data_IF_136921822855
#
_entry.id   IF_136921822855
#
_cell.length_a   1.000
_cell.length_b   1.000
_cell.length_c   1.000
_cell.angle_alpha   90.00
_cell.angle_beta   90.00
_cell.angle_gamma   90.00
#
_symmetry.space_group_name_H-M   'P 1'
#
loop_
_entity.id
_entity.type
_entity.pdbx_description
1 polymer ?
#
# COMPACT_ATOMS: atom_id res chain seq x y z
N UNK A 1 -28.61 22.90 -7.40
CA UNK A 1 -28.26 23.12 -5.78
C UNK A 1 -28.00 21.53 -5.48
N UNK A 2 -26.89 20.96 -5.73
CA UNK A 2 -27.11 19.46 -5.40
C UNK A 2 -26.03 19.39 -4.46
N UNK A 3 -26.34 19.23 -3.20
CA UNK A 3 -25.48 19.08 -1.55
C UNK A 3 -24.87 17.67 -1.99
N UNK A 4 -23.71 17.42 -2.33
CA UNK A 4 -23.40 16.09 -2.15
C UNK A 4 -22.75 15.41 -0.43
N UNK A 5 -23.92 15.03 0.05
CA UNK A 5 -23.74 14.86 1.70
C UNK A 5 -22.32 13.44 1.78
N UNK A 6 -21.12 13.88 2.48
CA UNK A 6 -20.67 12.67 2.58
C UNK A 6 -21.10 11.52 3.98
N UNK A 7 -21.20 10.60 3.14
CA UNK A 7 -21.55 9.31 3.76
C UNK A 7 -20.82 9.40 4.67
N UNK A 8 -21.74 8.89 6.06
CA UNK A 8 -20.45 8.01 7.19
C UNK A 8 -19.54 6.99 6.94
N UNK A 9 -18.41 6.64 7.45
CA UNK A 9 -17.40 5.65 6.76
C UNK A 9 -18.18 4.41 8.10
N UNK A 10 -18.65 3.38 6.48
CA UNK A 10 -18.96 2.25 7.86
C UNK A 10 -18.22 2.00 8.42
N UNK A 11 -17.94 0.89 9.13
CA UNK A 11 -17.86 -0.12 10.39
C UNK A 11 -16.83 -0.51 10.06
N UNK A 12 -15.23 -0.83 10.77
CA UNK A 12 -14.73 -1.47 10.22
C UNK A 12 -14.15 -3.02 10.03
N UNK A 13 -14.13 -3.67 8.78
CA UNK A 13 -14.07 -4.89 8.39
C UNK A 13 -13.03 -5.34 7.85
N UNK A 14 -12.22 -6.45 8.35
CA UNK A 14 -10.89 -6.57 8.22
C UNK A 14 -11.06 -7.50 6.78
N UNK A 15 -9.92 -6.47 5.56
CA UNK A 15 -10.38 -6.95 4.19
C UNK A 15 -10.83 -6.04 3.54
N UNK A 16 -11.93 -5.43 4.14
CA UNK A 16 -12.67 -3.88 3.21
C UNK A 16 -11.83 -2.80 3.28
N UNK A 17 -10.99 -2.62 4.28
CA UNK A 17 -9.82 -1.31 3.95
C UNK A 17 -10.28 -0.74 2.67
N UNK A 18 -9.83 -1.36 1.57
CA UNK A 18 -9.51 -1.05 0.23
C UNK A 18 -10.71 -0.11 -0.12
N UNK A 19 -11.90 0.07 0.24
CA UNK A 19 -12.66 0.40 0.04
C UNK A 19 -13.05 2.30 0.28
N UNK A 20 -12.19 2.38 1.43
CA UNK A 20 -11.76 3.70 1.70
C UNK A 20 -10.56 4.51 0.94
N UNK A 21 -9.59 3.38 1.00
CA UNK A 21 -8.58 4.09 0.81
C UNK A 21 -8.53 4.19 -0.73
N UNK A 22 -8.52 3.20 -1.55
CA UNK A 22 -7.94 3.08 -2.99
C UNK A 22 -8.79 4.24 -3.79
N UNK A 23 -9.98 4.34 -3.61
CA UNK A 23 -10.61 5.53 -4.89
C UNK A 23 -9.18 7.20 -4.53
N UNK A 24 -8.58 6.79 -3.03
CA UNK A 24 -7.66 8.08 -2.86
C UNK A 24 -6.27 7.62 -3.36
N UNK A 25 -5.99 6.36 -3.55
CA UNK A 25 -4.53 6.55 -4.28
C UNK A 25 -4.82 6.24 -5.61
N UNK A 26 -6.20 6.32 -5.94
CA UNK A 26 -6.03 6.32 -7.59
C UNK A 26 -6.10 7.76 -8.30
N UNK A 27 -7.00 8.83 -7.15
CA UNK A 27 -6.70 10.03 -7.53
C UNK A 27 -5.68 10.00 -7.56
N UNK A 28 -4.61 10.13 -6.39
CA UNK A 28 -3.46 10.87 -6.27
C UNK A 28 -2.50 9.99 -7.86
N UNK A 29 -2.49 8.20 -8.14
CA UNK A 29 -1.98 8.44 -9.09
C UNK A 29 -2.39 9.30 -11.05
N UNK A 30 -3.51 9.08 -10.61
CA UNK A 30 -4.25 9.84 -12.02
C UNK A 30 -3.34 10.88 -12.18
N UNK A 31 -2.97 12.10 -10.96
CA UNK A 31 -2.53 13.14 -11.22
C UNK A 31 -0.80 13.27 -11.23
N UNK A 32 -0.16 11.77 -11.71
CA UNK A 32 1.18 11.30 -12.06
C UNK A 32 1.22 12.04 -13.44
N UNK A 33 2.50 12.44 -14.52
CA UNK A 33 2.29 12.14 -15.57
C UNK A 33 2.45 11.18 -16.46
N UNK A 34 3.03 10.05 -15.89
CA UNK A 34 2.51 9.03 -16.19
C UNK A 34 3.09 7.98 -15.18
N UNK A 35 1.81 6.35 -15.31
CA UNK A 35 1.69 5.18 -14.29
C UNK A 35 3.14 5.16 -13.87
N UNK A 36 3.61 4.57 -13.32
CA UNK A 36 4.99 3.79 -13.00
C UNK A 36 4.82 2.60 -13.29
N UNK A 37 5.55 1.93 -13.39
CA UNK A 37 5.86 0.12 -13.78
C UNK A 37 5.94 -0.34 -12.47
N UNK A 38 5.88 0.03 -11.26
CA UNK A 38 5.77 -0.35 -9.54
C UNK A 38 5.57 0.46 -8.42
N UNK A 39 4.41 0.35 -8.02
CA UNK A 39 3.82 0.90 -6.96
C UNK A 39 4.32 0.07 -5.99
N UNK A 40 4.98 0.53 -5.02
CA UNK A 40 5.04 0.15 -3.76
C UNK A 40 4.19 0.57 -1.79
N UNK A 41 3.39 -0.23 -1.61
CA UNK A 41 2.56 0.09 -0.49
C UNK A 41 2.89 -0.45 1.20
N UNK A 42 2.26 0.28 1.52
CA UNK A 42 2.65 -0.16 3.33
C UNK A 42 1.42 -1.25 3.68
N UNK A 43 0.88 -1.84 2.81
CA UNK A 43 -0.01 -2.61 2.55
C UNK A 43 0.02 -4.40 2.66
N UNK A 44 -0.45 -5.64 2.44
CA UNK A 44 -0.58 -6.84 1.89
C UNK A 44 -1.08 -6.36 0.67
N UNK A 45 -0.47 -7.16 -0.33
CA UNK A 45 -1.32 -7.25 -1.63
C UNK A 45 -2.49 -8.67 -1.48
N UNK A 46 -1.94 -9.35 -0.85
CA UNK A 46 -3.10 -10.79 -0.56
C UNK A 46 -2.78 -10.96 0.64
N UNK A 47 -3.92 -11.26 1.41
CA UNK A 47 -4.44 -12.07 2.32
C UNK A 47 -4.66 -13.29 2.77
N UNK A 48 -4.02 -14.01 1.56
CA UNK A 48 -4.43 -15.69 1.75
C UNK A 48 -4.81 -16.35 0.38
N UNK A 49 -4.21 -17.28 0.15
CA UNK A 49 -4.97 -18.42 -0.81
C UNK A 49 -5.74 -17.78 -1.68
N UNK A 50 -5.89 -16.89 -3.06
CA UNK A 50 -7.17 -16.05 -3.48
C UNK A 50 -7.98 -15.12 -2.63
N UNK A 51 -6.94 -14.98 -1.96
CA UNK A 51 -7.76 -13.59 -0.58
C UNK A 51 -7.08 -12.47 -1.42
N UNK A 52 -8.03 -11.16 -1.96
CA UNK A 52 -7.29 -10.43 -1.98
C UNK A 52 -7.32 -9.40 -1.12
N UNK A 53 -5.86 -8.41 -0.99
CA UNK A 53 -5.69 -7.19 0.19
C UNK A 53 -5.42 -6.22 -1.08
N UNK A 54 -5.30 -4.99 -0.30
CA UNK A 54 -5.57 -3.41 -0.79
C UNK A 54 -4.42 -3.83 -2.60
N UNK A 55 -3.66 -4.55 -2.15
CA UNK A 55 -2.69 -4.45 -3.37
C UNK A 55 -3.15 -5.13 -4.62
N UNK A 56 -3.73 -6.42 -4.05
CA UNK A 56 -4.28 -7.02 -5.22
C UNK A 56 -5.89 -6.45 -6.16
N UNK A 57 -6.50 -5.46 -5.04
CA UNK A 57 -7.87 -4.68 -5.87
C UNK A 57 -6.95 -3.50 -6.53
N UNK A 58 -5.50 -2.89 -6.14
CA UNK A 58 -5.50 -1.45 -6.72
C UNK A 58 -3.95 -2.38 -8.24
N UNK A 59 -3.86 -3.59 -8.36
CA UNK A 59 -3.50 -4.17 -9.48
C UNK A 59 -4.52 -4.77 -10.33
N UNK A 60 -5.91 -5.01 -10.33
CA UNK A 60 -6.67 -4.90 -10.95
C UNK A 60 -7.67 -3.73 -11.06
N UNK A 61 -7.64 -2.30 -10.45
CA UNK A 61 -7.84 -1.22 -10.70
C UNK A 61 -7.44 -1.05 -11.99
N UNK A 62 -5.76 -0.60 -11.74
CA UNK A 62 -4.71 -0.47 -12.78
C UNK A 62 -4.20 -1.49 -14.25
N UNK A 63 -5.94 -2.50 -14.56
CA UNK A 63 -6.11 -3.29 -15.52
C UNK A 63 -4.27 -4.13 -15.95
N UNK A 64 -4.05 -4.98 -14.68
CA UNK A 64 -2.25 -5.07 -14.23
C UNK A 64 -1.42 -4.52 -14.89
N UNK A 65 -1.74 -2.99 -15.44
CA UNK A 65 -0.44 -2.28 -16.17
C UNK A 65 0.76 -1.98 -15.53
N UNK A 66 0.66 -2.40 -14.11
CA UNK A 66 1.55 -1.85 -12.99
C UNK A 66 2.02 -2.42 -12.16
N UNK A 67 2.54 -3.26 -11.62
CA UNK A 67 3.03 -4.08 -10.34
C UNK A 67 2.73 -3.59 -9.25
N UNK A 68 2.02 -3.98 -8.28
CA UNK A 68 2.01 -3.57 -7.22
C UNK A 68 2.72 -4.52 -6.22
N UNK A 69 3.86 -4.15 -5.49
CA UNK A 69 4.40 -4.51 -4.20
C UNK A 69 3.98 -4.43 -2.78
N UNK A 70 3.52 -4.83 -1.75
CA UNK A 70 2.95 -4.93 -0.87
C UNK A 70 4.10 -4.98 0.54
N UNK A 71 4.44 -4.06 1.11
CA UNK A 71 5.75 -4.31 2.70
C UNK A 71 4.28 -3.79 3.72
N UNK A 72 4.50 -4.87 4.71
CA UNK A 72 3.43 -5.26 5.50
C UNK A 72 4.34 -5.31 6.97
N UNK A 73 3.81 -4.83 7.73
CA UNK A 73 4.41 -4.84 9.36
C UNK A 73 4.89 -5.79 9.71
N UNK A 74 3.51 -6.89 9.70
CA UNK A 74 3.10 -8.14 10.58
C UNK A 74 2.15 -9.11 9.21
N UNK A 75 2.59 -10.53 9.72
CA UNK A 75 2.61 -11.27 8.87
C UNK A 75 0.59 -11.48 9.08
N UNK A 76 -0.06 -11.32 7.53
CA UNK A 76 -1.52 -12.01 7.61
C UNK A 76 -1.82 -13.22 8.11
N UNK A 77 -2.60 -13.70 9.12
CA UNK A 77 -2.99 -14.91 8.95
C UNK A 77 -3.32 -15.92 8.26
N UNK A 78 -2.55 -16.64 7.75
CA UNK A 78 -2.92 -17.37 6.28
C UNK A 78 -2.11 -16.91 5.16
N UNK A 79 -1.41 -15.61 5.08
CA UNK A 79 -1.02 -15.27 3.78
C UNK A 79 0.42 -16.17 3.87
N UNK A 80 0.48 -16.87 2.79
CA UNK A 80 1.37 -18.48 2.21
C UNK A 80 2.60 -16.88 1.53
N UNK A 81 1.77 -15.73 0.69
CA UNK A 81 2.40 -15.54 -0.43
C UNK A 81 3.31 -14.54 0.07
N UNK A 82 3.35 -14.05 1.37
CA UNK A 82 3.98 -13.25 1.54
C UNK A 82 5.82 -13.28 2.17
N UNK A 83 7.04 -13.04 1.51
CA UNK A 83 8.17 -13.04 1.82
C UNK A 83 9.04 -12.62 2.77
N UNK A 84 9.12 -12.77 3.89
CA UNK A 84 10.40 -12.21 5.03
C UNK A 84 11.33 -11.26 4.64
N UNK A 85 11.44 -10.29 4.59
CA UNK A 85 12.43 -9.22 4.60
C UNK A 85 13.30 -8.74 5.70
N UNK A 86 14.43 -8.90 6.17
CA UNK A 86 15.05 -7.76 6.82
C UNK A 86 15.72 -7.05 6.75
N UNK A 87 15.91 -5.59 6.73
CA UNK A 87 16.54 -4.35 6.09
C UNK A 87 16.61 -3.57 7.57
N UNK A 88 18.10 -3.00 7.21
CA UNK A 88 18.62 -2.37 8.41
C UNK A 88 19.19 -2.95 9.46
N UNK A 89 19.12 -2.33 10.66
CA UNK A 89 19.39 -2.91 11.97
C UNK A 89 18.11 -3.98 12.50
N UNK A 90 17.40 -4.15 11.82
CA UNK A 90 15.89 -4.58 12.43
C UNK A 90 15.91 -6.27 12.80
N UNK A 91 15.93 -6.82 13.84
CA UNK A 91 15.38 -8.19 13.46
C UNK A 91 14.08 -8.57 13.18
N UNK A 92 13.13 -7.26 13.10
CA UNK A 92 11.41 -7.76 12.74
C UNK A 92 11.93 -7.27 11.44
N UNK A 93 11.48 -8.66 10.40
CA UNK A 93 11.23 -8.86 8.91
C UNK A 93 9.42 -7.88 8.78
N UNK A 94 10.07 -7.24 7.59
CA UNK A 94 8.53 -6.88 7.02
C UNK A 94 8.37 -8.02 5.85
N UNK A 95 7.01 -8.20 5.56
CA UNK A 95 6.09 -9.24 4.65
C UNK A 95 5.90 -8.63 3.57
N UNK A 96 7.09 -8.62 2.36
CA UNK A 96 6.52 -8.64 1.48
C UNK A 96 5.82 -9.72 0.01
N UNK A 97 4.64 -8.92 -0.81
CA UNK A 97 3.83 -9.27 -1.36
C UNK A 97 3.50 -8.81 -2.82
N UNK A 98 3.04 -9.72 -3.89
CA UNK A 98 3.45 -8.99 -5.15
C UNK A 98 2.48 -8.96 -6.00
N UNK A 99 1.61 -8.42 -6.60
CA UNK A 99 1.21 -8.54 -8.09
C UNK A 99 1.67 -7.93 -9.03
N UNK A 100 1.41 -9.03 -10.56
CA UNK A 100 2.25 -8.06 -11.53
C UNK A 100 3.62 -8.48 -11.16
N UNK A 101 4.37 -9.00 -10.54
CA UNK A 101 5.38 -9.39 -10.13
C UNK A 101 5.99 -10.80 -9.18
N UNK A 102 7.15 -11.32 -9.31
CA UNK A 102 7.07 -12.84 -8.64
C UNK A 102 7.64 -11.84 -7.28
N UNK A 103 7.11 -12.98 -5.99
CA UNK A 103 7.24 -12.06 -4.75
C UNK A 103 9.02 -12.24 -4.55
N UNK A 104 9.75 -13.13 -4.65
CA UNK A 104 11.10 -13.32 -4.10
C UNK A 104 11.83 -12.13 -5.44
N UNK A 105 11.72 -11.91 -6.39
CA UNK A 105 11.88 -10.70 -7.20
C UNK A 105 11.04 -9.42 -6.63
N UNK A 106 10.17 -9.23 -5.81
CA UNK A 106 9.77 -8.08 -5.12
C UNK A 106 10.87 -7.97 -3.92
N UNK A 107 10.73 -8.85 -3.03
CA UNK A 107 11.62 -9.16 -2.18
C UNK A 107 12.87 -8.29 -1.83
N UNK A 108 13.93 -9.25 -3.28
CA UNK A 108 14.96 -8.63 -3.35
C UNK A 108 15.12 -6.85 -3.77
N UNK A 109 13.97 -6.41 -4.52
CA UNK A 109 14.01 -5.12 -4.49
C UNK A 109 14.03 -4.44 -3.57
N UNK A 110 12.95 -4.78 -2.16
CA UNK A 110 12.55 -3.93 -1.09
C UNK A 110 13.81 -4.48 0.00
N UNK A 111 14.43 -5.62 -0.03
CA UNK A 111 15.50 -5.57 0.49
C UNK A 111 16.98 -4.49 0.42
N UNK A 112 16.69 -4.36 -1.12
CA UNK A 112 18.31 -3.17 -1.39
C UNK A 112 17.63 -1.63 -1.63
N UNK A 113 16.41 -1.62 -1.34
CA UNK A 113 15.84 0.00 -1.04
C UNK A 113 16.48 1.13 -0.19
N UNK A 114 16.87 1.84 -0.65
CA UNK A 114 17.56 2.99 0.51
C UNK A 114 16.85 2.85 1.76
N UNK A 115 17.30 3.58 2.65
CA UNK A 115 17.69 3.84 3.87
C UNK A 115 17.90 2.86 5.15
N UNK A 116 18.54 3.06 6.15
CA UNK A 116 19.30 2.70 7.07
C UNK A 116 17.92 2.09 8.15
N UNK A 117 16.89 2.18 8.08
CA UNK A 117 15.74 1.10 9.22
C UNK A 117 14.99 0.15 8.04
N UNK A 118 14.16 -0.52 9.30
CA UNK A 118 13.46 -1.31 8.15
C UNK A 118 12.53 -0.98 7.22
N UNK A 119 12.14 -0.01 7.46
CA UNK A 119 11.01 0.68 6.57
C UNK A 119 11.70 1.53 5.54
N UNK A 120 12.06 0.97 3.98
CA UNK A 120 12.25 1.96 2.84
C UNK A 120 11.84 3.66 3.44
N UNK A 121 13.01 4.31 2.96
CA UNK A 121 13.13 5.80 2.55
C UNK A 121 12.03 6.29 2.17
N UNK A 122 11.50 6.00 1.04
CA UNK A 122 10.71 6.15 0.45
C UNK A 122 9.27 5.96 0.94
N UNK A 123 8.95 4.87 1.11
CA UNK A 123 7.55 4.42 2.14
C UNK A 123 7.59 5.02 3.39
N UNK A 124 8.51 5.52 4.07
CA UNK A 124 8.52 6.25 5.38
C UNK A 124 8.12 7.72 4.73
N UNK A 125 8.27 8.32 3.44
CA UNK A 125 8.67 9.55 3.12
C UNK A 125 6.97 10.11 3.06
N UNK A 126 6.15 9.12 2.07
CA UNK A 126 4.83 8.60 1.57
C UNK A 126 4.05 8.55 2.88
N UNK A 127 4.10 8.18 3.87
CA UNK A 127 3.75 7.78 5.13
C UNK A 127 3.72 9.35 5.75
N UNK A 128 4.47 10.13 5.72
CA UNK A 128 5.06 11.34 6.48
C UNK A 128 3.70 12.34 5.28
N UNK A 129 3.92 12.70 4.08
CA UNK A 129 3.27 13.18 3.53
C UNK A 129 1.88 13.20 3.72
N UNK A 130 1.19 11.80 3.79
CA UNK A 130 -0.18 11.86 3.99
C UNK A 130 -0.62 11.81 5.32
N UNK A 131 0.27 11.78 6.39
CA UNK A 131 -0.19 12.87 7.46
C UNK A 131 -0.61 14.60 7.61
N UNK A 132 1.08 15.05 6.73
CA UNK A 132 1.04 16.34 6.98
C UNK A 132 -0.25 16.68 6.49
N UNK A 133 -0.33 16.00 5.10
CA UNK A 133 -2.05 16.83 4.17
C UNK A 133 -2.97 16.61 5.21
N UNK A 134 -3.42 15.28 6.03
CA UNK A 134 -4.31 15.39 7.38
C UNK A 134 -4.74 16.61 7.92
N UNK A 135 -3.60 16.83 8.22
CA UNK A 135 -3.20 18.49 9.77
C UNK A 135 -3.65 19.50 8.66
N UNK A 136 -3.77 19.97 7.96
CA UNK A 136 -4.08 20.73 6.78
C UNK A 136 -5.49 20.67 7.05
N UNK A 137 -6.02 21.05 7.66
CA UNK A 137 -7.80 21.24 7.25
C UNK A 137 -7.93 23.06 8.05
N UNK A 138 -8.24 24.02 7.00
CA UNK A 138 -8.28 25.40 7.41
C UNK A 138 -9.14 25.65 8.28
N UNK A 139 -9.48 26.57 9.28
CA UNK A 139 -10.30 26.96 10.01
C UNK A 139 -11.12 27.78 8.73
N UNK A 140 -12.39 27.50 8.85
CA UNK A 140 -13.20 28.15 8.39
C UNK A 140 -13.90 29.48 9.67
N UNK A 141 -13.80 30.42 9.21
CA UNK A 141 -14.23 31.78 9.93
C UNK A 141 -15.78 31.79 10.34
#
# INVERSE_FOLDING_TARGET
>A
HVRHAAEAPAAYEPGQFFRRELPHVLAALAELPALPGVIVIDAHVWLGPGREGMGAHLYAALDGRCAVVGIAKRPFRGAVEAAPVLRGASANPLYVSAAGMAPAVAASHVERMHGPYRLPTLVKRADRLARDAQVVRPWSY
#
